data_IF_420691002106
#
_entry.id   IF_420691002106
#
_cell.length_a   1.000
_cell.length_b   1.000
_cell.length_c   1.000
_cell.angle_alpha   90.00
_cell.angle_beta   90.00
_cell.angle_gamma   90.00
#
_symmetry.space_group_name_H-M   'P 1'
#
loop_
_entity.id
_entity.type
_entity.pdbx_description
1 polymer ?
#
# COMPACT_ATOMS: atom_id res chain seq x y z
N UNK A 1 18.51 41.08 -9.76
CA UNK A 1 19.00 40.68 -9.21
C UNK A 1 20.35 40.27 -8.54
N UNK A 2 20.75 40.66 -6.92
CA UNK A 2 22.17 40.89 -6.42
C UNK A 2 23.00 39.76 -6.96
N UNK A 3 24.42 40.20 -7.54
CA UNK A 3 25.29 38.96 -7.85
C UNK A 3 25.70 37.87 -6.97
N UNK A 4 25.18 38.60 -5.63
CA UNK A 4 25.67 37.51 -4.18
C UNK A 4 24.36 36.38 -3.53
N UNK A 5 23.09 36.98 -4.27
CA UNK A 5 22.00 35.99 -4.44
C UNK A 5 22.25 34.83 -5.36
N UNK A 6 23.18 34.99 -6.56
CA UNK A 6 23.43 34.04 -7.50
C UNK A 6 24.20 33.02 -6.89
N UNK A 7 25.56 33.51 -6.05
CA UNK A 7 26.98 32.84 -5.66
C UNK A 7 26.28 31.73 -4.20
N UNK A 8 25.38 31.96 -3.65
CA UNK A 8 24.19 31.43 -2.21
C UNK A 8 23.61 30.08 -2.95
N UNK A 9 23.35 30.63 -4.09
CA UNK A 9 22.45 29.41 -4.89
C UNK A 9 23.02 27.77 -5.52
N UNK A 10 24.43 28.83 -5.89
CA UNK A 10 25.26 27.80 -6.25
C UNK A 10 26.08 27.09 -5.51
N UNK A 11 26.46 27.82 -4.11
CA UNK A 11 26.89 26.67 -3.63
C UNK A 11 26.03 25.79 -2.92
N UNK A 12 24.57 26.37 -2.52
CA UNK A 12 23.92 25.36 -1.76
C UNK A 12 23.66 23.70 -2.83
N UNK A 13 23.66 24.54 -4.37
CA UNK A 13 23.26 23.28 -5.33
C UNK A 13 24.99 22.58 -5.27
N UNK A 14 25.95 23.04 -5.26
CA UNK A 14 26.81 22.01 -5.26
C UNK A 14 27.23 20.97 -3.67
N UNK A 15 26.73 21.70 -2.69
CA UNK A 15 26.53 20.84 -1.59
C UNK A 15 25.49 19.74 -1.14
N UNK A 16 24.79 20.48 -2.03
CA UNK A 16 23.40 18.69 -2.64
C UNK A 16 23.55 18.13 -3.26
N UNK A 17 24.95 18.64 -4.21
CA UNK A 17 25.77 17.35 -5.45
C UNK A 17 26.93 16.66 -4.59
N UNK A 18 27.05 16.90 -3.92
CA UNK A 18 28.68 16.38 -2.98
C UNK A 18 27.82 15.18 -2.13
N UNK A 19 26.69 14.95 -1.56
CA UNK A 19 26.02 14.16 -0.83
C UNK A 19 25.61 13.23 -1.33
N UNK A 20 25.56 13.34 -2.66
CA UNK A 20 25.05 12.21 -3.40
C UNK A 20 25.54 10.88 -4.36
N UNK A 21 27.37 10.73 -3.97
CA UNK A 21 28.09 9.98 -4.26
C UNK A 21 28.69 9.17 -3.01
N UNK A 22 27.16 7.64 -3.22
CA UNK A 22 28.05 6.70 -3.41
C UNK A 22 28.30 6.27 -4.62
N UNK A 23 29.90 6.03 -4.87
CA UNK A 23 30.20 5.02 -5.76
C UNK A 23 29.10 4.50 -7.19
N UNK A 24 28.56 5.30 -7.93
CA UNK A 24 27.47 5.01 -9.04
C UNK A 24 28.23 5.51 -10.09
N UNK A 25 29.05 6.45 -10.48
CA UNK A 25 29.62 6.76 -11.53
C UNK A 25 31.15 5.45 -12.03
N UNK A 26 31.00 4.53 -11.82
CA UNK A 26 32.13 2.98 -12.60
C UNK A 26 31.17 2.20 -13.37
N UNK A 27 29.92 2.31 -13.25
CA UNK A 27 28.89 1.45 -13.77
C UNK A 27 28.32 1.91 -14.83
N UNK A 28 27.77 2.88 -15.16
CA UNK A 28 26.87 3.09 -16.39
C UNK A 28 27.89 3.05 -17.64
N UNK A 29 28.65 2.79 -17.49
CA UNK A 29 29.36 2.06 -19.00
C UNK A 29 29.83 0.70 -19.65
N UNK A 30 29.29 0.16 -18.56
CA UNK A 30 29.67 -1.69 -18.79
C UNK A 30 28.14 -2.42 -19.59
N UNK A 31 29.16 -2.92 -20.48
CA UNK A 31 27.34 -3.80 -21.57
C UNK A 31 26.92 -4.03 -21.06
N UNK A 32 25.49 -4.03 -21.21
CA UNK A 32 24.39 -4.98 -20.78
C UNK A 32 24.66 -6.50 -19.93
N UNK A 33 25.57 -7.16 -20.01
CA UNK A 33 26.21 -8.44 -20.26
C UNK A 33 27.22 -8.13 -18.90
N UNK A 34 27.61 -7.00 -17.94
CA UNK A 34 28.57 -7.38 -16.99
C UNK A 34 28.17 -6.55 -15.47
N UNK A 35 27.00 -6.17 -15.77
CA UNK A 35 26.46 -5.99 -14.14
C UNK A 35 26.82 -7.36 -13.57
N UNK A 36 27.09 -7.29 -11.94
CA UNK A 36 27.62 -8.22 -11.00
C UNK A 36 26.03 -9.25 -11.08
N UNK A 37 25.85 -10.56 -11.09
CA UNK A 37 24.98 -10.92 -11.04
C UNK A 37 25.15 -12.43 -9.74
N UNK A 38 24.23 -12.53 -9.09
CA UNK A 38 24.51 -13.66 -7.35
C UNK A 38 23.63 -14.51 -7.72
N UNK A 39 24.02 -15.82 -6.98
CA UNK A 39 22.99 -16.98 -6.58
C UNK A 39 23.19 -17.07 -5.35
N UNK A 40 22.32 -17.81 -5.13
CA UNK A 40 22.27 -18.31 -3.28
C UNK A 40 20.99 -18.56 -2.63
N UNK A 41 20.87 -18.25 -1.37
CA UNK A 41 19.33 -18.89 -0.81
C UNK A 41 19.26 -17.95 -0.12
N UNK A 42 17.66 -17.90 0.51
CA UNK A 42 17.30 -16.95 1.55
C UNK A 42 16.87 -17.91 3.15
N UNK A 43 17.02 -17.65 3.74
CA UNK A 43 15.90 -17.99 4.96
C UNK A 43 15.52 -17.15 6.30
N UNK A 44 14.11 -17.40 7.04
CA UNK A 44 13.46 -16.38 7.71
C UNK A 44 13.41 -17.45 8.90
N UNK A 45 13.37 -16.42 9.48
CA UNK A 45 12.99 -17.00 11.26
C UNK A 45 12.42 -15.31 11.69
N UNK A 46 11.54 -16.09 12.53
CA UNK A 46 10.52 -15.29 13.78
C UNK A 46 11.22 -15.07 14.46
N UNK A 47 11.64 -14.05 14.93
CA UNK A 47 12.41 -13.50 16.24
C UNK A 47 11.43 -13.04 17.96
N UNK A 48 10.07 -12.70 17.46
CA UNK A 48 9.53 -11.99 18.47
C UNK A 48 7.70 -12.23 18.04
N UNK A 49 6.90 -12.26 18.82
CA UNK A 49 5.27 -11.65 18.52
C UNK A 49 4.90 -11.02 19.68
N UNK A 50 4.20 -10.34 19.47
CA UNK A 50 3.64 -9.52 20.19
C UNK A 50 1.64 -9.08 20.03
N UNK A 51 0.95 -9.58 21.14
CA UNK A 51 -0.38 -8.98 20.80
C UNK A 51 -1.10 -8.47 22.26
N UNK A 52 -1.80 -7.07 21.82
CA UNK A 52 -2.24 -6.86 23.08
C UNK A 52 -3.92 -7.92 23.63
N UNK A 53 -3.78 -8.98 23.01
CA UNK A 53 -4.66 -9.77 23.82
C UNK A 53 -3.31 -11.74 24.05
N UNK A 54 -3.64 -12.03 25.68
CA UNK A 54 -3.36 -12.92 26.23
C UNK A 54 -3.55 -14.76 24.95
N UNK A 55 -2.76 -14.67 23.98
CA UNK A 55 -2.51 -16.02 23.78
C UNK A 55 -0.97 -16.77 24.46
N UNK A 56 -2.28 -17.78 25.26
CA UNK A 56 -1.02 -18.28 25.74
C UNK A 56 -0.73 -19.83 25.54
N UNK A 57 -0.35 -19.70 24.09
CA UNK A 57 0.00 -20.94 23.57
C UNK A 57 1.00 -19.83 22.07
N UNK A 58 2.30 -19.72 22.88
CA UNK A 58 2.81 -18.82 21.14
C UNK A 58 4.04 -20.08 21.65
N UNK A 59 4.38 -20.31 20.35
CA UNK A 59 5.46 -21.10 20.12
C UNK A 59 6.00 -21.20 18.78
N UNK A 60 7.51 -21.06 18.37
CA UNK A 60 7.93 -21.30 17.37
C UNK A 60 9.01 -20.18 17.30
N UNK A 61 9.41 -19.04 18.31
CA UNK A 61 10.01 -18.25 18.45
C UNK A 61 11.37 -19.05 17.92
N UNK A 62 12.54 -18.00 17.22
CA UNK A 62 13.64 -18.27 16.65
C UNK A 62 13.50 -19.22 15.24
N UNK A 63 12.38 -20.02 15.03
CA UNK A 63 11.95 -20.64 13.98
C UNK A 63 11.30 -20.08 12.97
N UNK A 64 11.39 -20.58 11.79
CA UNK A 64 10.51 -20.39 10.23
C UNK A 64 9.20 -20.57 10.17
N UNK A 65 8.62 -20.96 11.58
CA UNK A 65 6.80 -20.91 11.93
C UNK A 65 6.94 -20.47 13.32
N UNK A 66 5.45 -19.54 13.41
CA UNK A 66 5.44 -19.42 14.64
C UNK A 66 4.04 -19.24 14.40
N UNK A 67 3.76 -20.41 15.42
CA UNK A 67 2.33 -20.80 16.14
C UNK A 67 1.65 -20.07 16.80
N UNK A 68 0.30 -19.49 16.88
CA UNK A 68 -0.26 -18.97 18.16
C UNK A 68 -2.12 -19.47 17.67
N UNK A 69 -2.27 -19.55 19.44
CA UNK A 69 -3.32 -19.82 19.18
C UNK A 69 -4.50 -19.25 20.59
N UNK A 70 -5.41 -19.23 20.52
CA UNK A 70 -6.44 -19.25 21.79
C UNK A 70 -6.66 -20.26 21.89
N UNK A 71 -6.58 -20.28 23.65
CA UNK A 71 -7.43 -21.80 24.19
C UNK A 71 -8.54 -22.40 23.35
N UNK A 72 -8.62 -23.25 23.76
CA UNK A 72 -9.19 -24.62 22.38
C UNK A 72 -10.08 -24.08 20.94
N UNK A 73 -9.49 -22.96 20.30
CA UNK A 73 -9.08 -22.62 19.12
C UNK A 73 -8.34 -23.33 17.96
N UNK A 74 -8.68 -23.23 16.73
CA UNK A 74 -7.69 -23.67 15.68
C UNK A 74 -6.93 -22.56 15.67
N UNK A 75 -5.50 -23.41 15.50
CA UNK A 75 -4.31 -22.05 15.80
C UNK A 75 -4.16 -21.91 14.26
N UNK A 76 -3.94 -20.65 14.57
CA UNK A 76 -3.06 -19.16 13.67
C UNK A 76 -1.70 -19.48 13.05
N UNK A 77 -1.04 -19.39 12.37
CA UNK A 77 0.69 -19.45 12.38
C UNK A 77 0.94 -18.06 11.44
N UNK A 78 2.27 -17.71 11.61
CA UNK A 78 3.27 -17.36 10.60
C UNK A 78 4.00 -18.58 10.52
N UNK A 79 4.70 -18.42 8.81
CA UNK A 79 5.78 -19.33 8.17
C UNK A 79 6.40 -18.72 7.13
N UNK A 80 7.56 -18.20 6.89
CA UNK A 80 8.44 -17.97 6.28
C UNK A 80 9.02 -19.07 5.09
N UNK A 81 8.69 -19.63 3.89
CA UNK A 81 9.85 -21.12 3.77
C UNK A 81 10.91 -20.01 2.25
N UNK A 82 11.70 -19.70 3.03
CA UNK A 82 12.77 -19.13 2.18
C UNK A 82 13.21 -19.47 0.43
N UNK A 83 13.57 -19.36 -0.11
CA UNK A 83 14.18 -19.47 -1.44
C UNK A 83 15.40 -19.57 -2.07
N UNK A 84 15.73 -19.98 -3.40
CA UNK A 84 17.36 -20.16 -3.64
C UNK A 84 16.69 -19.19 -5.06
N UNK A 85 17.68 -18.49 -5.33
CA UNK A 85 17.91 -17.22 -5.88
C UNK A 85 18.99 -17.20 -6.89
N UNK A 86 18.73 -17.10 -8.42
CA UNK A 86 20.46 -17.86 -9.35
C UNK A 86 20.04 -16.53 -10.77
N UNK A 87 21.24 -15.95 -10.71
CA UNK A 87 21.36 -15.39 -11.30
C UNK A 87 21.16 -13.82 -11.31
N UNK A 88 20.91 -13.36 -10.06
CA UNK A 88 20.08 -11.80 -9.89
C UNK A 88 21.22 -10.85 -10.13
N UNK A 89 20.76 -9.74 -10.94
CA UNK A 89 21.71 -8.65 -11.19
C UNK A 89 21.45 -7.82 -9.91
N UNK A 90 22.37 -7.06 -9.37
CA UNK A 90 22.46 -5.92 -8.39
C UNK A 90 21.51 -4.91 -8.61
N UNK A 91 20.11 -4.56 -7.49
CA UNK A 91 19.53 -3.77 -8.07
C UNK A 91 18.32 -4.28 -8.09
N UNK A 92 18.44 -5.49 -8.99
CA UNK A 92 17.01 -6.12 -9.39
C UNK A 92 15.65 -6.67 -8.37
N UNK A 93 15.22 -6.79 -8.01
CA UNK A 93 14.11 -7.56 -7.55
C UNK A 93 13.66 -8.72 -7.85
N UNK A 94 13.41 -9.62 -6.83
CA UNK A 94 13.57 -10.95 -6.43
C UNK A 94 13.08 -11.66 -5.19
N UNK A 95 12.96 -12.83 -5.52
CA UNK A 95 11.45 -13.00 -4.37
C UNK A 95 12.74 -14.01 -3.00
N UNK A 96 12.26 -13.39 -2.02
CA UNK A 96 13.13 -13.60 -0.43
C UNK A 96 12.65 -15.22 -0.10
N UNK A 97 11.09 -15.29 -0.57
CA UNK A 97 10.32 -16.50 0.22
C UNK A 97 9.22 -16.60 -0.31
N UNK A 98 8.61 -17.11 0.55
CA UNK A 98 6.92 -17.09 1.06
C UNK A 98 6.73 -17.09 2.08
N UNK A 99 5.70 -16.28 1.92
CA UNK A 99 5.06 -15.88 3.92
C UNK A 99 3.51 -16.17 3.38
N UNK A 100 3.22 -17.18 4.68
CA UNK A 100 2.25 -17.60 4.90
C UNK A 100 1.47 -17.54 6.39
N UNK A 101 0.05 -16.94 6.26
CA UNK A 101 -0.37 -17.21 6.84
C UNK A 101 -1.74 -17.97 7.65
N UNK A 102 -2.26 -18.73 8.19
CA UNK A 102 -3.43 -19.46 8.53
C UNK A 102 -4.29 -18.01 9.26
N UNK A 103 -5.29 -17.69 8.29
CA UNK A 103 -6.61 -17.20 9.38
C UNK A 103 -7.58 -18.19 9.77
N UNK A 104 -6.73 -18.14 11.40
CA UNK A 104 -7.76 -19.35 12.62
C UNK A 104 -8.18 -17.76 13.22
N UNK A 105 -8.98 -18.75 14.22
CA UNK A 105 -10.04 -18.15 15.13
C UNK A 105 -8.97 -17.16 16.11
N UNK A 106 -9.75 -15.71 16.17
CA UNK A 106 -8.91 -14.36 16.90
C UNK A 106 -9.66 -13.53 17.19
N UNK A 107 -8.56 -12.68 17.80
CA UNK A 107 -9.42 -11.00 18.64
C UNK A 107 -8.96 -10.37 17.39
N UNK A 108 -9.91 -9.17 17.14
CA UNK A 108 -10.07 -8.00 16.18
C UNK A 108 -8.74 -7.39 17.13
N UNK A 109 -7.51 -6.56 16.18
CA UNK A 109 -6.61 -6.30 17.06
C UNK A 109 -5.24 -6.05 16.56
N UNK A 110 -4.52 -5.16 16.39
CA UNK A 110 -3.47 -5.26 15.64
C UNK A 110 -2.21 -6.44 16.40
N UNK A 111 -1.82 -7.26 15.95
CA UNK A 111 -0.64 -8.20 16.46
C UNK A 111 0.31 -7.92 15.56
N UNK A 112 1.86 -7.99 16.11
CA UNK A 112 2.83 -8.22 15.75
C UNK A 112 4.38 -8.92 15.61
N UNK A 113 4.89 -9.61 14.61
CA UNK A 113 5.96 -10.56 14.96
C UNK A 113 7.24 -9.90 13.75
N UNK A 114 8.09 -9.79 14.47
CA UNK A 114 9.30 -9.67 13.53
C UNK A 114 10.08 -10.98 13.26
N UNK A 115 10.18 -10.76 11.68
CA UNK A 115 10.71 -11.90 10.71
C UNK A 115 12.24 -10.96 10.03
N UNK A 116 13.32 -12.14 10.48
CA UNK A 116 14.22 -11.95 10.09
C UNK A 116 14.26 -12.63 9.02
N UNK A 117 14.93 -11.91 7.96
CA UNK A 117 15.45 -12.82 6.29
C UNK A 117 16.90 -12.72 6.28
N UNK A 118 17.27 -14.02 6.10
CA UNK A 118 19.21 -13.89 6.01
C UNK A 118 19.29 -14.64 4.32
N UNK A 119 20.11 -13.75 3.96
CA UNK A 119 20.41 -13.57 3.02
C UNK A 119 22.00 -14.47 2.58
N UNK A 120 22.12 -15.83 1.85
CA UNK A 120 23.72 -16.27 1.69
C UNK A 120 23.51 -16.21 0.13
N UNK A 121 24.74 -15.71 -0.48
CA UNK A 121 25.40 -15.98 -1.84
C UNK A 121 26.31 -16.45 -1.94
N UNK A 122 26.62 -17.27 -3.00
CA UNK A 122 27.82 -17.84 -3.55
C UNK A 122 28.13 -17.18 -4.50
N UNK A 123 28.46 -15.61 -4.54
CA UNK A 123 28.61 -14.54 -5.73
C UNK A 123 30.15 -14.70 -6.01
N UNK A 124 30.58 -14.33 -6.96
CA UNK A 124 32.00 -13.97 -7.52
C UNK A 124 32.39 -12.78 -7.05
N UNK A 125 33.70 -12.66 -6.42
CA UNK A 125 34.25 -11.92 -5.77
C UNK A 125 34.30 -10.47 -7.24
N UNK A 126 34.29 -9.32 -6.54
CA UNK A 126 34.23 -8.61 -5.27
C UNK A 126 32.97 -8.45 -4.70
N UNK A 127 31.49 -9.42 -4.97
CA UNK A 127 30.35 -8.75 -4.16
C UNK A 127 30.10 -10.07 -3.23
N UNK A 128 29.68 -9.89 -1.99
CA UNK A 128 29.19 -10.57 -1.05
C UNK A 128 28.26 -9.90 -0.45
N UNK A 129 26.99 -11.22 -0.76
CA UNK A 129 25.53 -10.55 -0.74
C UNK A 129 24.88 -11.56 0.45
N UNK A 130 26.20 -11.65 1.87
CA UNK A 130 25.45 -12.35 3.23
C UNK A 130 24.76 -11.30 4.11
N UNK A 131 23.25 -11.14 4.13
CA UNK A 131 22.86 -9.87 4.45
C UNK A 131 21.82 -10.56 5.32
N UNK A 132 21.24 -9.71 6.39
CA UNK A 132 20.31 -10.06 7.44
C UNK A 132 19.28 -8.76 7.16
N UNK A 133 18.01 -8.89 6.69
CA UNK A 133 16.33 -8.12 6.42
C UNK A 133 15.93 -8.45 7.78
N UNK A 134 15.88 -7.66 8.78
CA UNK A 134 14.94 -7.02 9.77
C UNK A 134 13.66 -6.34 9.61
N UNK A 135 12.73 -6.81 9.59
CA UNK A 135 11.61 -6.42 9.52
C UNK A 135 10.28 -6.82 10.48
N UNK A 136 9.30 -5.86 11.02
CA UNK A 136 8.24 -6.39 11.70
C UNK A 136 7.08 -6.63 10.69
N UNK A 137 6.53 -7.82 10.90
CA UNK A 137 5.19 -7.79 10.39
C UNK A 137 3.64 -7.30 10.85
N UNK A 138 2.94 -6.29 10.47
CA UNK A 138 1.58 -6.82 11.26
C UNK A 138 0.63 -6.85 11.09
N UNK A 139 -0.34 -7.66 11.58
CA UNK A 139 -1.44 -8.32 11.48
C UNK A 139 -2.50 -7.63 12.30
N UNK A 140 -3.81 -7.30 11.30
CA UNK A 140 -5.00 -6.55 11.46
C UNK A 140 -6.01 -7.43 11.29
N UNK A 141 -6.97 -8.32 12.37
CA UNK A 141 -7.71 -8.97 12.22
C UNK A 141 -8.86 -8.49 11.85
N UNK A 142 -9.98 -8.56 10.71
CA UNK A 142 -11.22 -8.12 10.66
C UNK A 142 -12.25 -8.66 11.25
N UNK A 143 -13.15 -7.71 10.83
CA UNK A 143 -14.48 -7.86 11.36
C UNK A 143 -15.31 -8.83 10.07
N UNK A 144 -15.86 -10.04 10.24
CA UNK A 144 -16.33 -10.90 9.56
C UNK A 144 -18.32 -10.11 9.13
N UNK A 145 -18.67 -8.51 9.46
CA UNK A 145 -19.85 -8.29 9.65
C UNK A 145 -19.41 -6.91 10.63
N UNK A 146 -20.58 -6.05 9.62
CA UNK A 146 -20.51 -4.60 10.38
C UNK A 146 -21.83 -4.13 10.63
N UNK A 147 -22.09 -3.12 11.19
CA UNK A 147 -23.45 -2.34 11.39
C UNK A 147 -23.99 -1.21 10.54
N UNK A 148 -24.90 -1.46 9.86
CA UNK A 148 -25.02 0.13 9.00
C UNK A 148 -26.39 0.21 8.78
N UNK A 149 -26.80 1.99 9.41
CA UNK A 149 -27.64 2.40 9.79
C UNK A 149 -28.65 1.52 10.75
N UNK A 150 -28.36 0.47 11.96
CA UNK A 150 -28.47 -0.68 12.98
C UNK A 150 -28.90 -1.56 12.31
N UNK A 151 -28.61 -1.75 10.92
CA UNK A 151 -28.64 -3.02 10.47
C UNK A 151 -27.35 -3.83 10.75
N UNK A 152 -27.28 -4.95 11.24
CA UNK A 152 -25.97 -5.84 10.38
C UNK A 152 -25.67 -6.70 9.01
N UNK A 153 -24.58 -6.43 8.56
CA UNK A 153 -24.52 -6.48 7.08
C UNK A 153 -23.12 -7.27 7.30
N UNK A 154 -23.13 -8.34 6.47
CA UNK A 154 -22.09 -9.66 6.91
C UNK A 154 -21.47 -9.03 5.73
N UNK A 155 -19.75 -8.98 5.48
CA UNK A 155 -18.92 -8.18 4.92
C UNK A 155 -18.25 -9.36 3.49
N UNK A 156 -18.49 -8.81 2.67
CA UNK A 156 -17.55 -9.60 1.33
C UNK A 156 -16.65 -10.28 2.02
N UNK A 157 -16.06 -11.43 1.14
CA UNK A 157 -14.64 -12.03 1.06
C UNK A 157 -13.69 -11.23 1.37
N UNK A 158 -13.57 -10.17 1.06
CA UNK A 158 -12.68 -9.29 0.52
C UNK A 158 -12.71 -8.10 1.98
N UNK A 159 -13.95 -7.74 2.34
CA UNK A 159 -13.62 -7.02 3.60
C UNK A 159 -13.57 -7.77 4.70
N UNK A 160 -13.82 -8.93 4.69
CA UNK A 160 -13.49 -9.68 5.59
C UNK A 160 -12.21 -10.55 6.00
N UNK A 161 -10.94 -10.10 4.97
CA UNK A 161 -9.86 -10.52 4.76
C UNK A 161 -8.40 -9.75 5.70
N UNK A 162 -8.45 -10.48 6.50
CA UNK A 162 -7.14 -10.28 7.73
C UNK A 162 -5.93 -9.85 6.61
N UNK A 163 -5.44 -8.55 7.44
CA UNK A 163 -4.54 -7.50 7.13
C UNK A 163 -3.55 -7.58 7.37
N UNK A 164 -2.30 -8.48 6.14
CA UNK A 164 -1.09 -8.45 6.65
C UNK A 164 0.15 -7.43 5.99
N UNK A 165 1.04 -6.66 6.40
CA UNK A 165 1.66 -5.99 6.15
C UNK A 165 2.74 -5.25 6.83
N UNK A 166 3.93 -4.57 6.48
CA UNK A 166 5.22 -3.76 7.37
C UNK A 166 4.47 -2.97 7.69
N UNK A 167 4.36 -2.70 9.24
CA UNK A 167 3.96 -1.83 9.77
C UNK A 167 4.88 -0.46 9.88
N UNK A 168 6.38 -0.77 9.54
CA UNK A 168 7.59 0.42 8.69
C UNK A 168 7.69 0.70 7.49
N UNK A 169 6.67 0.11 6.42
CA UNK A 169 6.82 0.17 5.36
C UNK A 169 5.15 0.25 4.68
N UNK A 170 4.01 0.82 5.13
CA UNK A 170 2.92 0.79 4.89
C UNK A 170 2.81 1.09 3.34
N UNK A 171 3.20 1.94 2.74
CA UNK A 171 3.74 2.10 0.97
C UNK A 171 3.77 1.37 0.35
N UNK A 172 4.15 -0.50 0.83
CA UNK A 172 4.43 -1.61 0.00
C UNK A 172 2.97 -2.51 -0.08
N UNK A 173 1.85 -1.64 0.57
CA UNK A 173 0.38 -2.29 1.09
C UNK A 173 0.72 -3.51 1.78
N UNK A 174 -0.37 -4.23 1.05
CA UNK A 174 -0.53 -5.28 2.36
C UNK A 174 -1.19 -6.78 1.66
N UNK A 175 -0.71 -7.72 1.98
CA UNK A 175 -1.11 -9.11 1.73
C UNK A 175 -2.62 -9.49 2.81
N UNK A 176 -3.83 -9.64 2.03
CA UNK A 176 -5.40 -9.95 2.54
C UNK A 176 -5.41 -11.20 2.38
N UNK A 177 -5.48 -11.77 3.30
CA UNK A 177 -5.96 -13.08 4.05
C UNK A 177 -7.73 -13.40 4.26
N UNK A 178 -7.94 -14.47 3.26
CA UNK A 178 -9.39 -15.25 3.47
C UNK A 178 -9.91 -15.72 4.63
N UNK A 179 -11.31 -15.70 5.45
CA UNK A 179 -11.45 -15.82 6.26
C UNK A 179 -11.46 -17.70 6.31
N UNK A 180 -10.90 -18.52 7.32
CA UNK A 180 -10.74 -19.76 7.58
C UNK A 180 -9.79 -20.67 6.56
N UNK A 181 -8.79 -19.85 5.65
CA UNK A 181 -7.69 -20.06 4.56
C UNK A 181 -6.49 -20.02 5.28
N UNK A 182 -5.69 -21.00 4.48
CA UNK A 182 -4.62 -20.37 4.60
C UNK A 182 -3.74 -19.64 3.44
N UNK A 183 -3.36 -18.15 3.56
CA UNK A 183 -3.12 -17.39 2.78
C UNK A 183 -1.75 -17.62 2.05
N UNK A 184 -0.80 -17.60 0.99
CA UNK A 184 0.47 -17.39 0.95
C UNK A 184 0.98 -16.67 -0.68
N UNK A 185 1.78 -15.93 0.10
CA UNK A 185 2.32 -14.80 -0.49
C UNK A 185 4.04 -14.38 -1.13
N UNK A 186 4.34 -13.93 -2.30
CA UNK A 186 5.67 -13.79 -2.35
C UNK A 186 6.25 -12.54 -1.66
N UNK A 187 7.23 -12.86 -0.37
CA UNK A 187 7.85 -11.69 -0.19
C UNK A 187 9.20 -10.96 -1.11
N UNK A 188 8.78 -10.19 -1.95
CA UNK A 188 10.11 -9.90 -2.49
C UNK A 188 11.31 -8.33 -1.65
N UNK A 189 12.71 -8.94 -2.24
CA UNK A 189 14.20 -8.28 -2.34
C UNK A 189 14.34 -7.47 -3.28
N UNK A 190 15.08 -6.73 -2.55
CA UNK A 190 16.10 -5.87 -3.71
C UNK A 190 17.81 -6.38 -3.49
N UNK A 191 18.08 -7.04 -4.75
CA UNK A 191 19.23 -8.04 -4.62
C UNK A 191 20.70 -6.72 -4.58
N UNK A 192 21.64 -7.06 -3.84
CA UNK A 192 22.33 -6.51 -3.42
C UNK A 192 22.44 -4.97 -2.28
N UNK A 193 21.31 -4.79 -1.95
CA UNK A 193 21.09 -3.59 -0.82
C UNK A 193 20.05 -4.52 0.27
N UNK A 194 20.01 -5.83 0.09
CA UNK A 194 18.62 -6.75 0.53
C UNK A 194 17.80 -5.56 1.53
N UNK A 195 16.76 -4.27 0.55
CA UNK A 195 15.95 -4.02 0.63
C UNK A 195 14.61 -4.70 0.89
N UNK A 196 13.91 -4.39 1.88
CA UNK A 196 11.80 -4.87 1.22
C UNK A 196 11.49 -4.69 0.29
N UNK A 197 11.11 -5.07 -1.04
CA UNK A 197 10.36 -4.44 -2.04
C UNK A 197 8.88 -4.63 -2.08
N UNK A 198 8.25 -5.31 -1.28
CA UNK A 198 6.91 -5.42 -0.48
C UNK A 198 6.40 -6.74 -0.98
N UNK A 199 5.21 -7.06 -1.43
CA UNK A 199 4.21 -8.24 -1.62
C UNK A 199 4.98 -8.66 -3.06
N UNK A 200 4.37 -9.69 -3.64
CA UNK A 200 4.51 -10.69 -4.99
C UNK A 200 3.63 -10.84 -5.33
N UNK A 201 3.40 -12.05 -5.93
CA UNK A 201 2.09 -13.04 -6.11
C UNK A 201 1.75 -13.58 -4.76
N UNK A 202 0.45 -13.05 -5.47
CA UNK A 202 -0.45 -13.90 -4.23
C UNK A 202 -0.60 -15.69 -4.98
N UNK A 203 0.16 -16.49 -3.98
CA UNK A 203 0.51 -17.68 -4.66
C UNK A 203 -0.97 -18.57 -4.31
N UNK A 204 -1.93 -18.34 -3.14
CA UNK A 204 -3.28 -18.98 -2.43
C UNK A 204 -4.05 -18.30 -1.66
N UNK A 205 -5.06 -18.27 -1.20
CA UNK A 205 -5.63 -17.88 -0.05
C UNK A 205 -5.91 -16.65 -0.03
N UNK A 206 -5.65 -15.79 -0.65
CA UNK A 206 -6.15 -14.05 -0.32
C UNK A 206 -5.72 -13.46 -1.49
N UNK A 207 -5.00 -12.24 -1.71
CA UNK A 207 -4.75 -11.34 -2.49
C UNK A 207 -4.12 -10.39 -2.18
N UNK A 208 -3.51 -9.39 -2.63
CA UNK A 208 -2.46 -8.24 -2.69
C UNK A 208 -3.21 -6.85 -2.70
N UNK A 209 -3.09 -5.45 -2.25
CA UNK A 209 -3.67 -4.88 -2.06
C UNK A 209 -2.75 -3.66 -1.90
N UNK A 210 -2.57 -2.36 -2.66
CA UNK A 210 -1.91 -1.57 -2.68
C UNK A 210 -2.14 -0.86 -1.12
N UNK A 211 -3.08 -1.01 -0.27
CA UNK A 211 -3.56 0.18 0.98
C UNK A 211 -2.88 -0.97 1.82
N UNK A 212 -2.76 -0.27 3.28
CA UNK A 212 -3.37 -1.01 4.37
C UNK A 212 -4.75 -1.05 5.23
N UNK A 213 -5.27 -0.34 4.43
CA UNK A 213 -6.92 0.59 5.29
C UNK A 213 -7.55 -1.03 4.68
N UNK A 214 -8.97 -1.00 6.39
CA UNK A 214 -9.95 -1.92 5.46
C UNK A 214 -10.45 -1.74 4.14
N UNK A 215 -11.54 -2.22 3.17
CA UNK A 215 -11.95 -2.30 2.88
C UNK A 215 -13.20 -1.44 3.07
N UNK A 216 -13.70 -0.24 2.31
CA UNK A 216 -14.89 0.26 3.18
C UNK A 216 -16.05 -0.59 3.02
N UNK A 217 -16.60 -0.05 3.75
CA UNK A 217 -18.04 -0.53 4.13
C UNK A 217 -19.31 -0.20 3.78
N UNK A 218 -19.31 1.40 3.13
CA UNK A 218 -20.62 1.05 2.15
C UNK A 218 -20.28 1.44 0.63
N UNK A 219 -21.54 1.52 0.11
CA UNK A 219 -21.50 1.41 -1.17
C UNK A 219 -20.86 2.95 -1.78
N UNK A 220 -20.29 2.79 -2.96
CA UNK A 220 -19.55 4.20 -3.09
C UNK A 220 -20.91 5.14 -3.47
N UNK A 221 -20.92 6.05 -2.52
CA UNK A 221 -22.19 7.06 -2.87
C UNK A 221 -21.33 7.63 -3.88
N UNK A 222 -21.54 7.69 -5.55
CA UNK A 222 -21.05 8.66 -5.59
C UNK A 222 -21.37 10.26 -5.64
N UNK A 223 -20.03 10.89 -4.44
CA UNK A 223 -20.56 12.24 -4.19
C UNK A 223 -20.03 13.06 -5.86
N UNK A 224 -21.38 13.15 -6.73
CA UNK A 224 -21.41 13.99 -7.37
C UNK A 224 -20.54 15.30 -7.37
N UNK A 225 -19.00 15.14 -7.93
CA UNK A 225 -17.68 15.60 -8.40
C UNK A 225 -17.80 16.76 -8.53
N UNK A 226 -17.96 17.96 -8.35
CA UNK A 226 -18.16 18.93 -8.13
C UNK A 226 -18.13 19.90 -9.41
N UNK A 227 -18.91 19.65 -9.92
CA UNK A 227 -19.01 20.35 -11.20
C UNK A 227 -17.83 21.30 -11.64
N UNK A 228 -17.22 20.90 -12.38
CA UNK A 228 -15.97 21.70 -13.08
C UNK A 228 -16.42 22.94 -13.40
N UNK A 229 -17.04 24.16 -12.57
CA UNK A 229 -17.96 25.19 -13.42
C UNK A 229 -16.78 25.71 -14.51
N UNK A 230 -15.82 25.66 -13.97
CA UNK A 230 -14.65 26.35 -15.11
C UNK A 230 -14.40 26.04 -16.74
N UNK A 231 -15.77 25.54 -17.16
CA UNK A 231 -16.00 25.47 -18.22
C UNK A 231 -16.72 26.28 -19.28
N UNK A 232 -17.32 27.40 -18.73
CA UNK A 232 -18.29 27.94 -19.41
C UNK A 232 -17.90 29.23 -19.94
N UNK A 233 -16.65 29.36 -20.24
CA UNK A 233 -15.83 30.70 -20.72
C UNK A 233 -15.54 30.16 -22.49
N UNK A 234 -15.58 30.19 -23.05
CA UNK A 234 -15.26 30.11 -24.43
C UNK A 234 -16.22 30.38 -25.82
N UNK A 235 -16.89 31.61 -25.98
CA UNK A 235 -16.82 32.31 -27.41
C UNK A 235 -18.33 31.57 -27.93
N UNK A 236 -19.68 32.47 -28.49
CA UNK A 236 -19.47 32.63 -30.09
C UNK A 236 -19.45 34.32 -30.02
N UNK A 237 -18.92 35.13 -30.28
CA UNK A 237 -19.11 36.42 -30.57
C UNK A 237 -19.37 35.87 -32.56
N UNK A 238 -20.39 36.83 -32.70
CA UNK A 238 -20.82 36.78 -34.10
C UNK A 238 -22.72 37.66 -33.64
N UNK A 239 -22.72 38.70 -34.50
CA UNK A 239 -22.53 39.75 -34.91
C UNK A 239 -23.77 40.59 -35.13
N UNK A 240 -23.43 42.12 -35.39
CA UNK A 240 -24.24 42.84 -36.18
C UNK A 240 -26.07 43.56 -35.33
N UNK A 241 -25.52 44.52 -34.39
CA UNK A 241 -26.92 45.47 -35.10
C UNK A 241 -28.29 44.71 -35.33
N UNK A 242 -29.13 45.49 -34.37
CA UNK A 242 -30.39 45.77 -34.32
C UNK A 242 -30.97 46.88 -33.44
N UNK A 243 -30.39 48.32 -33.64
CA UNK A 243 -31.14 49.36 -33.37
C UNK A 243 -32.40 48.74 -33.53
N UNK A 244 -33.20 48.92 -32.56
CA UNK A 244 -34.54 50.28 -32.36
C UNK A 244 -35.11 50.32 -31.00
N UNK A 245 -34.82 51.68 -30.70
CA UNK A 245 -35.77 52.02 -29.65
C UNK A 245 -37.04 51.68 -29.62
N UNK A 246 -37.69 52.09 -28.45
CA UNK A 246 -38.73 52.80 -28.08
C UNK A 246 -39.64 52.06 -27.03
N UNK A 247 -39.80 53.10 -25.61
CA UNK A 247 -40.25 53.62 -24.53
C UNK A 247 -41.10 52.85 -23.68
N UNK A 248 -40.33 53.19 -22.31
CA UNK A 248 -41.15 53.57 -21.13
C UNK A 248 -42.74 54.33 -21.65
N UNK A 249 -43.85 53.37 -20.66
CA UNK A 249 -44.67 54.41 -20.22
C UNK A 249 -45.62 53.26 -19.10
N UNK A 250 -46.16 53.63 -18.04
CA UNK A 250 -46.72 53.04 -17.09
C UNK A 250 -48.24 53.86 -16.74
N UNK A 251 -49.08 52.66 -16.69
CA UNK A 251 -49.99 53.10 -15.90
C UNK A 251 -51.51 51.72 -15.73
N UNK A 252 -52.24 51.33 -15.09
CA UNK A 252 -52.96 51.82 -13.90
C UNK A 252 -53.85 50.97 -12.96
N UNK A 253 -54.09 50.62 -12.26
CA UNK A 253 -55.37 50.03 -11.36
C UNK A 253 -56.54 50.03 -12.02
N UNK A 254 -57.26 48.72 -12.38
CA UNK A 254 -58.69 48.50 -12.21
C UNK A 254 -59.37 47.33 -11.65
N UNK A 255 -59.83 47.91 -10.26
CA UNK A 255 -60.80 46.92 -9.94
C UNK A 255 -61.70 46.80 -10.31
N UNK A 256 -62.55 45.20 -10.40
CA UNK A 256 -63.71 45.91 -10.55
C UNK A 256 -64.87 44.34 -9.60
N UNK A 257 -65.36 44.81 -8.56
CA UNK A 257 -66.21 43.84 -7.93
C UNK A 257 -67.33 43.43 -8.98
N UNK A 258 -67.63 41.97 -7.80
CA UNK A 258 -69.23 41.66 -7.77
C UNK A 258 -70.18 41.63 -9.13
N UNK A 259 -70.78 40.40 -9.00
CA UNK A 259 -71.92 40.35 -8.97
C UNK A 259 -72.27 38.26 -8.56
N UNK A 260 -73.18 38.08 -7.68
CA UNK A 260 -73.49 37.01 -6.76
C UNK A 260 -74.27 36.23 -7.75
N UNK A 261 -74.54 35.43 -7.49
CA UNK A 261 -76.00 34.09 -7.38
C UNK A 261 -75.90 33.36 -5.52
N UNK A 262 -76.87 34.22 -4.99
CA UNK A 262 -78.15 33.20 -4.63
C UNK A 262 -79.02 33.79 -3.97
#
# INVERSE_FOLDING_TARGET
MSVAKQYSIKQTIFKQLLFLLPSFLAWSNLPANSQPVGSGVTNGVFNSFASPFPYTDVNGIGTNQLDFSLPDSAPSFFKFDGTSFENVQVGQTFVLGTLSYKNGIGWIGLHTSELAVSSSSSTTTPFNFNQILTEQIGLDMTANGFVVDGVLVLATPEQAADILYFPNRPELGSFRIYENSTGTVEVLGRFGSLQLAGFGNAISGGFVDPTIDPIPTAPAVSVPESGNIAGLLAISIVGAASTLKRKLKPSQSTEKETTKVS
#
